data_IF_026237526111
#
_entry.id   IF_026237526111
#
_cell.length_a   1.000
_cell.length_b   1.000
_cell.length_c   1.000
_cell.angle_alpha   90.00
_cell.angle_beta   90.00
_cell.angle_gamma   90.00
#
_symmetry.space_group_name_H-M   'P 1'
#
loop_
_entity.id
_entity.type
_entity.pdbx_description
1 polymer ?
#
# COMPACT_ATOMS: atom_id res chain seq x y z
N UNK A 1 19.45 10.86 -21.27
CA UNK A 1 17.98 10.35 -21.44
C UNK A 1 17.48 10.10 -19.55
N UNK A 2 16.33 11.05 -19.46
CA UNK A 2 15.90 11.00 -17.90
C UNK A 2 15.10 10.29 -17.63
N UNK A 3 14.97 9.10 -17.48
CA UNK A 3 13.59 8.25 -16.35
C UNK A 3 12.74 8.83 -16.37
N UNK A 4 11.62 9.03 -17.34
CA UNK A 4 10.57 9.71 -16.60
C UNK A 4 9.70 8.60 -15.55
N UNK A 5 9.25 8.99 -14.63
CA UNK A 5 8.31 8.10 -13.75
C UNK A 5 6.78 8.61 -13.83
N UNK A 6 6.13 7.31 -14.28
CA UNK A 6 4.53 7.11 -14.60
C UNK A 6 4.20 6.38 -13.20
N UNK A 7 2.84 6.93 -13.01
CA UNK A 7 1.74 6.32 -12.09
C UNK A 7 0.98 5.03 -12.66
N UNK A 8 1.61 3.95 -12.95
CA UNK A 8 0.26 3.23 -14.10
C UNK A 8 -0.69 2.61 -13.16
N UNK A 9 -0.58 2.34 -11.87
CA UNK A 9 -2.33 2.40 -11.04
C UNK A 9 -1.97 3.03 -9.34
N UNK A 10 -3.13 3.48 -9.17
CA UNK A 10 -3.47 3.81 -8.16
C UNK A 10 -4.95 3.61 -6.62
N UNK A 11 -4.57 2.32 -6.35
CA UNK A 11 -5.52 1.32 -5.21
C UNK A 11 -5.30 1.85 -4.04
N UNK A 12 -6.07 2.17 -2.99
CA UNK A 12 -6.12 2.65 -1.87
C UNK A 12 -6.95 1.02 -1.23
N UNK A 13 -6.88 0.93 0.30
CA UNK A 13 -7.63 -0.16 0.67
C UNK A 13 -8.91 1.13 1.73
N UNK A 14 -10.08 0.48 2.13
CA UNK A 14 -10.77 1.59 2.89
C UNK A 14 -9.90 1.58 4.39
N UNK A 15 -10.04 2.93 4.40
CA UNK A 15 -9.35 3.63 5.93
C UNK A 15 -10.56 3.51 6.81
N UNK A 16 -9.71 2.32 7.93
CA UNK A 16 -10.69 2.43 9.25
C UNK A 16 -10.39 3.56 10.46
N UNK A 17 -11.69 4.19 11.11
CA UNK A 17 -11.23 4.76 12.30
C UNK A 17 -10.55 4.96 13.14
N UNK A 18 -10.10 3.55 13.21
CA UNK A 18 -8.99 3.36 14.54
C UNK A 18 -9.63 3.40 15.81
N UNK A 19 -11.65 2.83 15.43
CA UNK A 19 -11.78 2.69 16.74
C UNK A 19 -12.03 1.51 16.92
N UNK A 20 -12.23 0.93 18.20
CA UNK A 20 -12.48 -0.67 18.57
C UNK A 20 -13.43 -1.85 18.11
N UNK A 21 -14.60 -0.32 17.54
CA UNK A 21 -15.37 -1.24 16.44
C UNK A 21 -15.04 -1.04 15.18
N UNK A 22 -14.07 -0.78 14.63
CA UNK A 22 -14.00 -0.31 13.42
C UNK A 22 -14.00 -2.11 12.43
N UNK A 23 -14.21 -1.65 11.41
CA UNK A 23 -14.61 -3.24 10.46
C UNK A 23 -12.84 -3.83 10.21
N UNK A 24 -11.67 -2.99 10.32
CA UNK A 24 -10.31 -3.40 10.11
C UNK A 24 -9.71 -3.52 11.75
N UNK A 25 -10.42 -3.96 12.87
CA UNK A 25 -9.96 -3.82 14.29
C UNK A 25 -9.09 -5.27 14.27
N UNK A 26 -9.51 -6.15 13.75
CA UNK A 26 -8.87 -7.36 13.98
C UNK A 26 -8.67 -7.80 12.84
N UNK A 27 -8.13 -7.36 11.77
CA UNK A 27 -7.60 -7.67 10.16
C UNK A 27 -6.35 -7.46 10.46
N UNK A 28 -5.08 -8.22 10.20
CA UNK A 28 -4.09 -8.13 9.88
C UNK A 28 -3.31 -7.16 9.26
N UNK A 29 -2.68 -6.35 9.12
CA UNK A 29 -2.11 -5.38 7.93
C UNK A 29 -1.55 -6.39 6.90
N UNK A 30 -0.79 -7.34 7.36
CA UNK A 30 -0.50 -8.32 5.50
C UNK A 30 -1.83 -8.58 5.28
N UNK A 31 -2.65 -8.87 5.57
CA UNK A 31 -4.06 -9.28 4.97
C UNK A 31 -4.53 -8.01 3.72
N UNK A 32 -4.61 -6.75 4.32
CA UNK A 32 -4.68 -5.64 3.46
C UNK A 32 -3.79 -5.40 2.18
N UNK A 33 -2.39 -5.75 2.66
CA UNK A 33 -1.56 -5.80 1.55
C UNK A 33 -1.94 -6.19 0.60
N UNK A 34 -1.96 -7.96 0.58
CA UNK A 34 -2.63 -8.99 0.12
C UNK A 34 -3.78 -8.79 -0.84
N UNK A 35 -4.68 -7.95 0.01
CA UNK A 35 -5.69 -7.71 -0.75
C UNK A 35 -5.66 -6.70 -1.86
N UNK A 36 -4.85 -5.66 -1.71
CA UNK A 36 -4.12 -4.79 -2.90
C UNK A 36 -3.92 -5.53 -3.80
N UNK A 37 -3.19 -6.26 -3.65
CA UNK A 37 -1.97 -7.29 -4.89
C UNK A 37 -2.94 -8.20 -5.77
N UNK A 38 -3.66 -8.82 -4.97
CA UNK A 38 -5.15 -9.34 -5.73
C UNK A 38 -5.75 -8.74 -6.75
N UNK A 39 -6.07 -7.64 -5.83
CA UNK A 39 -7.08 -6.77 -7.03
C UNK A 39 -6.32 -6.17 -8.36
N UNK A 40 -4.91 -5.39 -8.40
CA UNK A 40 -4.05 -5.51 -9.47
C UNK A 40 -3.98 -6.61 -10.03
N UNK A 41 -3.67 -8.17 -9.48
CA UNK A 41 -3.74 -9.03 -10.69
C UNK A 41 -4.91 -9.75 -10.91
N UNK A 42 -6.21 -8.93 -10.61
CA UNK A 42 -7.01 -9.33 -11.27
C UNK A 42 -7.61 -8.44 -12.19
N UNK A 43 -7.11 -7.18 -12.03
CA UNK A 43 -7.41 -6.06 -13.18
C UNK A 43 -6.26 -6.42 -14.38
N UNK A 44 -5.18 -6.40 -13.94
CA UNK A 44 -4.36 -6.79 -14.78
C UNK A 44 -3.78 -8.14 -15.36
N UNK A 45 -4.07 -9.23 -15.50
CA UNK A 45 -4.14 -10.97 -16.03
C UNK A 45 -2.11 -11.44 -16.43
N UNK A 46 -2.34 -10.15 -17.33
CA UNK A 46 -1.34 -10.43 -17.99
C UNK A 46 -0.19 -9.66 -17.35
N UNK A 47 -0.30 -9.43 -15.94
CA UNK A 47 0.93 -8.49 -15.81
C UNK A 47 1.82 -9.40 -15.32
N UNK A 48 3.38 -9.45 -15.83
CA UNK A 48 4.55 -9.84 -14.98
C UNK A 48 4.93 -9.85 -14.15
N UNK A 49 4.92 -10.56 -13.03
CA UNK A 49 5.40 -10.60 -11.63
C UNK A 49 6.93 -10.07 -11.77
N UNK A 50 7.59 -10.45 -12.29
CA UNK A 50 8.93 -10.68 -12.28
C UNK A 50 9.45 -9.12 -12.96
N UNK A 51 8.74 -8.63 -13.14
CA UNK A 51 9.29 -7.45 -13.45
C UNK A 51 9.04 -6.46 -12.67
N UNK A 52 8.43 -6.66 -11.31
CA UNK A 52 8.10 -6.00 -10.04
C UNK A 52 9.48 -5.80 -9.37
N UNK A 53 10.74 -4.99 -9.28
CA UNK A 53 11.50 -4.81 -8.74
C UNK A 53 11.31 -4.60 -6.91
N UNK A 54 11.12 -3.77 -6.59
CA UNK A 54 10.85 -3.92 -5.35
C UNK A 54 9.42 -2.66 -4.78
N UNK A 55 8.75 -3.91 -4.36
CA UNK A 55 7.61 -3.59 -3.48
C UNK A 55 7.59 -2.45 -2.29
N UNK A 56 7.68 -1.25 -2.48
CA UNK A 56 8.24 -0.05 -1.61
C UNK A 56 6.14 0.08 -0.48
N UNK A 57 6.29 -0.79 0.25
CA UNK A 57 4.94 -0.08 1.62
C UNK A 57 5.12 0.65 2.96
N UNK A 58 4.41 1.61 3.02
CA UNK A 58 4.87 2.36 4.37
C UNK A 58 3.45 2.52 4.78
N UNK A 59 3.99 1.73 6.20
CA UNK A 59 3.46 1.82 7.71
C UNK A 59 2.65 3.01 7.98
N UNK A 60 1.54 2.95 8.53
CA UNK A 60 1.13 4.31 9.18
C UNK A 60 1.64 4.48 11.04
N UNK A 61 2.85 4.17 11.36
CA UNK A 61 3.26 3.52 12.96
C UNK A 61 3.56 4.90 13.36
N UNK A 62 3.27 5.33 14.77
CA UNK A 62 3.80 6.22 15.27
C UNK A 62 5.10 6.92 15.13
N UNK A 63 6.10 6.11 15.06
CA UNK A 63 7.17 5.99 14.78
C UNK A 63 7.66 6.46 13.55
N UNK A 64 6.88 6.60 12.45
CA UNK A 64 7.04 6.92 10.89
C UNK A 64 7.00 8.22 11.17
N UNK A 65 5.24 8.25 11.89
CA UNK A 65 4.88 9.86 11.70
C UNK A 65 5.73 10.85 12.73
N UNK A 66 6.61 10.27 13.80
CA UNK A 66 7.65 10.68 14.34
C UNK A 66 8.29 12.01 13.55
N UNK A 67 9.32 10.60 12.53
CA UNK A 67 10.21 11.00 11.42
C UNK A 67 9.97 11.72 10.54
N UNK A 68 8.66 12.08 10.13
CA UNK A 68 8.27 12.70 8.57
C UNK A 68 8.26 13.95 9.09
N UNK A 69 7.64 14.46 10.38
CA UNK A 69 7.88 15.44 11.26
C UNK A 69 8.95 16.24 11.13
N UNK A 70 10.04 15.30 11.67
CA UNK A 70 11.42 16.14 11.63
C UNK A 70 12.14 16.81 10.21
N UNK A 71 11.62 16.63 8.92
CA UNK A 71 11.67 16.84 7.90
C UNK A 71 11.30 17.98 6.99
N UNK A 72 9.85 18.73 7.71
CA UNK A 72 9.41 19.64 7.75
C UNK A 72 10.32 20.90 8.46
#
# INVERSE_FOLDING_TARGET
>A
MSTEAFICEAIRTPCDRGKKTGSLHGVKPVSLVVGLIDEIRKRNPNLDVDRVSDPWIRDGSAAWRSATRRRR
#
